data_IF_652494059708
#
_entry.id   IF_652494059708
#
_cell.length_a   1.000
_cell.length_b   1.000
_cell.length_c   1.000
_cell.angle_alpha   90.00
_cell.angle_beta   90.00
_cell.angle_gamma   90.00
#
_symmetry.space_group_name_H-M   'P 1'
#
loop_
_entity.id
_entity.type
_entity.pdbx_description
1 polymer ?
2 branched ?
3 branched ?
4 non-polymer ?
5 non-polymer ?
#
# COMPACT_ATOMS: atom_id res chain seq x y z
N UNK A 38 -19.96 -30.33 -1.60
CA UNK A 38 -18.65 -30.80 -2.05
C UNK A 38 -17.59 -29.71 -1.91
N UNK A 39 -18.05 -28.47 -1.75
CA UNK A 39 -17.16 -27.35 -1.49
C UNK A 39 -17.81 -26.42 -0.47
N UNK A 40 -17.01 -25.94 0.47
CA UNK A 40 -17.47 -25.01 1.50
C UNK A 40 -16.36 -23.98 1.72
N UNK A 41 -16.71 -22.70 1.66
CA UNK A 41 -15.75 -21.62 1.79
C UNK A 41 -16.11 -20.73 2.97
N UNK A 42 -15.12 -20.44 3.81
CA UNK A 42 -15.27 -19.53 4.94
C UNK A 42 -14.08 -18.57 4.93
N UNK A 43 -14.26 -17.44 5.59
CA UNK A 43 -13.16 -16.53 5.82
C UNK A 43 -12.42 -16.93 7.10
N UNK A 44 -11.11 -16.65 7.11
CA UNK A 44 -10.29 -16.92 8.28
C UNK A 44 -10.93 -16.32 9.53
N UNK A 45 -11.12 -17.17 10.53
CA UNK A 45 -11.74 -16.78 11.78
C UNK A 45 -13.18 -17.19 11.92
N UNK A 46 -13.87 -17.45 10.82
CA UNK A 46 -15.26 -17.89 10.86
C UNK A 46 -15.32 -19.40 11.17
N UNK A 47 -16.54 -19.92 11.23
CA UNK A 47 -16.77 -21.33 11.52
C UNK A 47 -17.27 -22.03 10.26
N UNK A 48 -16.72 -23.22 9.99
CA UNK A 48 -17.09 -24.02 8.83
C UNK A 48 -17.90 -25.22 9.30
N UNK A 49 -19.09 -25.38 8.73
CA UNK A 49 -19.97 -26.50 9.06
C UNK A 49 -19.93 -27.50 7.91
N UNK A 50 -19.50 -28.73 8.21
CA UNK A 50 -19.41 -29.80 7.23
C UNK A 50 -20.58 -30.75 7.43
N UNK A 51 -21.32 -31.01 6.35
CA UNK A 51 -22.50 -31.87 6.40
C UNK A 51 -22.29 -33.12 5.56
N UNK A 52 -22.97 -34.19 5.97
CA UNK A 52 -23.00 -35.44 5.22
C UNK A 52 -24.40 -36.03 5.33
N UNK A 53 -24.93 -36.49 4.20
CA UNK A 53 -26.26 -37.08 4.16
C UNK A 53 -26.14 -38.60 4.24
N UNK A 54 -26.85 -39.18 5.21
CA UNK A 54 -26.86 -40.62 5.41
C UNK A 54 -28.31 -41.10 5.36
N UNK A 55 -28.52 -42.42 5.46
CA UNK A 55 -29.84 -43.00 5.44
C UNK A 55 -29.86 -44.18 6.40
N UNK A 56 -30.98 -44.91 6.41
CA UNK A 56 -31.16 -46.03 7.32
C UNK A 56 -30.41 -47.27 6.88
N UNK A 57 -29.70 -47.23 5.75
CA UNK A 57 -28.79 -48.31 5.39
C UNK A 57 -27.44 -48.19 6.09
N UNK A 58 -27.17 -47.06 6.73
CA UNK A 58 -25.86 -46.76 7.29
C UNK A 58 -25.78 -47.34 8.70
N UNK A 59 -24.66 -48.01 8.99
CA UNK A 59 -24.41 -48.59 10.30
C UNK A 59 -23.22 -47.97 11.02
N UNK A 60 -22.32 -47.31 10.30
CA UNK A 60 -21.18 -46.63 10.88
C UNK A 60 -21.03 -45.29 10.16
N UNK A 61 -20.37 -44.34 10.82
CA UNK A 61 -20.13 -43.03 10.22
C UNK A 61 -19.05 -42.32 11.02
N UNK A 62 -18.24 -41.52 10.32
CA UNK A 62 -17.15 -40.80 10.95
C UNK A 62 -16.70 -39.66 10.04
N UNK A 63 -16.08 -38.67 10.65
CA UNK A 63 -15.44 -37.56 9.94
C UNK A 63 -13.93 -37.64 10.17
N UNK A 64 -13.15 -37.38 9.12
CA UNK A 64 -11.70 -37.45 9.20
C UNK A 64 -11.08 -36.22 8.54
N UNK A 65 -9.89 -35.86 9.04
CA UNK A 65 -9.09 -34.77 8.50
C UNK A 65 -7.77 -35.37 8.00
N UNK A 66 -7.81 -35.95 6.81
CA UNK A 66 -6.64 -36.59 6.20
C UNK A 66 -5.98 -37.55 7.18
N UNK A 67 -6.75 -38.55 7.59
CA UNK A 67 -6.33 -39.66 8.44
C UNK A 67 -6.34 -39.28 9.92
N UNK A 68 -6.59 -38.04 10.28
CA UNK A 68 -6.79 -37.65 11.67
C UNK A 68 -8.28 -37.75 11.99
N UNK A 69 -8.64 -38.73 12.82
CA UNK A 69 -10.04 -38.93 13.15
C UNK A 69 -10.55 -37.72 13.93
N UNK A 70 -11.56 -37.05 13.39
CA UNK A 70 -12.27 -36.02 14.13
C UNK A 70 -13.38 -36.63 14.99
N UNK A 71 -14.27 -37.39 14.37
CA UNK A 71 -15.38 -38.02 15.07
C UNK A 71 -15.65 -39.40 14.49
N UNK A 72 -15.89 -40.36 15.37
CA UNK A 72 -16.35 -41.70 15.01
C UNK A 72 -17.65 -41.93 15.78
N UNK A 73 -18.78 -41.78 15.09
CA UNK A 73 -20.06 -41.77 15.76
C UNK A 73 -20.23 -40.51 16.58
N UNK A 74 -20.39 -40.65 17.90
CA UNK A 74 -20.43 -39.52 18.81
C UNK A 74 -19.12 -39.33 19.55
N UNK A 75 -18.10 -40.12 19.24
CA UNK A 75 -16.83 -40.11 19.97
C UNK A 75 -15.87 -39.14 19.31
N UNK A 76 -15.42 -38.14 20.06
CA UNK A 76 -14.42 -37.20 19.59
C UNK A 76 -13.04 -37.80 19.79
N UNK A 77 -12.37 -38.14 18.69
CA UNK A 77 -11.02 -38.70 18.76
C UNK A 77 -9.96 -37.60 18.82
N UNK A 78 -10.04 -36.63 17.90
CA UNK A 78 -9.07 -35.55 17.87
C UNK A 78 -9.14 -34.72 19.14
N UNK A 79 -8.01 -34.10 19.48
CA UNK A 79 -7.95 -33.20 20.63
C UNK A 79 -8.26 -31.76 20.28
N UNK A 80 -8.41 -31.43 18.99
CA UNK A 80 -8.68 -30.08 18.54
C UNK A 80 -9.95 -29.56 19.21
N UNK A 81 -9.85 -28.60 20.12
CA UNK A 81 -11.05 -28.12 20.83
C UNK A 81 -12.02 -27.35 19.94
N UNK A 82 -11.60 -26.96 18.73
CA UNK A 82 -12.46 -26.21 17.85
C UNK A 82 -13.53 -27.07 17.18
N UNK A 83 -13.34 -28.38 17.15
CA UNK A 83 -14.20 -29.28 16.40
C UNK A 83 -15.32 -29.78 17.31
N UNK A 84 -16.56 -29.55 16.90
CA UNK A 84 -17.74 -29.98 17.65
C UNK A 84 -18.66 -30.75 16.73
N UNK A 85 -19.62 -31.46 17.34
CA UNK A 85 -20.60 -32.24 16.62
C UNK A 85 -21.96 -31.54 16.70
N UNK A 86 -22.61 -31.38 15.56
CA UNK A 86 -23.87 -30.66 15.49
C UNK A 86 -25.08 -31.58 15.36
N UNK A 87 -24.96 -32.69 14.65
CA UNK A 87 -26.10 -33.59 14.46
C UNK A 87 -25.59 -34.98 14.14
N UNK A 88 -26.36 -35.99 14.57
CA UNK A 88 -26.12 -37.39 14.23
C UNK A 88 -27.49 -38.09 14.21
N UNK A 89 -28.28 -37.75 13.20
CA UNK A 89 -29.59 -38.35 13.00
C UNK A 89 -29.46 -39.54 12.03
N UNK A 90 -30.58 -40.09 11.60
CA UNK A 90 -30.57 -41.13 10.58
C UNK A 90 -30.43 -40.56 9.17
N UNK A 91 -30.41 -39.24 9.03
CA UNK A 91 -30.37 -38.61 7.72
C UNK A 91 -29.18 -37.68 7.51
N UNK A 92 -28.66 -37.06 8.57
CA UNK A 92 -27.57 -36.10 8.43
C UNK A 92 -26.54 -36.29 9.54
N UNK A 93 -25.28 -36.13 9.17
CA UNK A 93 -24.15 -36.26 10.10
C UNK A 93 -23.21 -35.10 9.82
N UNK A 94 -23.15 -34.14 10.74
CA UNK A 94 -22.46 -32.89 10.50
C UNK A 94 -21.64 -32.48 11.71
N UNK A 95 -20.50 -31.83 11.43
CA UNK A 95 -19.63 -31.27 12.45
C UNK A 95 -19.40 -29.79 12.12
N UNK A 96 -18.66 -29.11 12.98
CA UNK A 96 -18.36 -27.70 12.80
C UNK A 96 -16.93 -27.42 13.25
N UNK A 97 -16.17 -26.78 12.38
CA UNK A 97 -14.81 -26.32 12.71
C UNK A 97 -14.89 -24.83 13.01
N UNK A 98 -14.70 -24.47 14.27
CA UNK A 98 -14.77 -23.08 14.70
C UNK A 98 -13.41 -22.41 14.57
N UNK A 99 -13.42 -21.09 14.46
CA UNK A 99 -12.21 -20.29 14.33
C UNK A 99 -11.29 -20.88 13.28
N UNK A 100 -11.80 -20.95 12.05
CA UNK A 100 -11.11 -21.67 10.98
C UNK A 100 -9.79 -21.00 10.66
N UNK A 101 -8.75 -21.81 10.53
CA UNK A 101 -7.42 -21.36 10.14
C UNK A 101 -7.23 -21.64 8.64
N UNK A 102 -6.00 -21.49 8.16
CA UNK A 102 -5.69 -21.75 6.77
C UNK A 102 -5.13 -23.16 6.63
N UNK A 103 -4.40 -23.62 7.65
CA UNK A 103 -3.95 -25.01 7.66
C UNK A 103 -5.14 -25.97 7.57
N UNK A 104 -6.30 -25.55 8.09
CA UNK A 104 -7.50 -26.37 8.00
C UNK A 104 -7.93 -26.60 6.56
N UNK A 105 -7.50 -25.74 5.63
CA UNK A 105 -7.88 -25.89 4.24
C UNK A 105 -7.47 -27.25 3.71
N UNK A 106 -8.39 -27.89 2.99
CA UNK A 106 -8.11 -29.18 2.40
C UNK A 106 -9.36 -30.06 2.35
N UNK A 107 -9.17 -31.33 1.97
CA UNK A 107 -10.31 -32.25 1.90
C UNK A 107 -10.61 -32.88 3.25
N UNK A 108 -11.90 -32.99 3.56
CA UNK A 108 -12.39 -33.66 4.75
C UNK A 108 -13.28 -34.82 4.33
N UNK A 109 -13.04 -35.98 4.92
CA UNK A 109 -13.63 -37.24 4.47
C UNK A 109 -14.65 -37.73 5.49
N UNK A 110 -15.82 -38.13 5.00
CA UNK A 110 -16.84 -38.77 5.81
C UNK A 110 -16.92 -40.23 5.39
N UNK A 111 -16.52 -41.13 6.29
CA UNK A 111 -16.55 -42.56 6.04
C UNK A 111 -17.79 -43.19 6.67
N UNK A 112 -18.33 -44.20 6.01
CA UNK A 112 -19.49 -44.92 6.50
C UNK A 112 -19.35 -46.40 6.17
N UNK A 113 -20.17 -47.22 6.82
CA UNK A 113 -20.32 -48.64 6.49
C UNK A 113 -21.79 -48.86 6.16
N UNK A 114 -22.09 -49.01 4.86
CA UNK A 114 -23.45 -49.08 4.36
C UNK A 114 -23.66 -50.38 3.61
N UNK A 115 -24.68 -51.14 4.00
CA UNK A 115 -24.98 -52.43 3.40
C UNK A 115 -23.73 -53.29 3.32
N UNK A 116 -22.90 -53.20 4.35
CA UNK A 116 -21.60 -53.85 4.40
C UNK A 116 -20.65 -53.33 3.33
N UNK A 117 -21.04 -52.29 2.59
CA UNK A 117 -20.19 -51.68 1.59
C UNK A 117 -19.57 -50.43 2.18
N UNK A 118 -18.23 -50.34 2.28
CA UNK A 118 -17.62 -49.06 2.65
C UNK A 118 -17.88 -48.01 1.58
N UNK A 119 -18.35 -46.84 2.02
CA UNK A 119 -18.61 -45.71 1.14
C UNK A 119 -17.91 -44.47 1.68
N UNK A 120 -17.54 -43.57 0.77
CA UNK A 120 -16.80 -42.38 1.14
C UNK A 120 -17.35 -41.17 0.40
N UNK A 121 -17.62 -40.10 1.15
CA UNK A 121 -18.04 -38.82 0.60
C UNK A 121 -17.14 -37.73 1.18
N UNK A 122 -16.68 -36.82 0.33
CA UNK A 122 -15.68 -35.84 0.72
C UNK A 122 -16.16 -34.42 0.46
N UNK A 123 -15.61 -33.49 1.23
CA UNK A 123 -15.84 -32.05 1.09
C UNK A 123 -14.49 -31.37 1.12
N UNK A 124 -14.39 -30.25 0.41
CA UNK A 124 -13.14 -29.49 0.31
C UNK A 124 -13.34 -28.14 0.99
N UNK A 125 -12.71 -27.96 2.15
CA UNK A 125 -12.79 -26.71 2.88
C UNK A 125 -11.85 -25.70 2.25
N UNK A 126 -12.38 -24.54 1.86
CA UNK A 126 -11.61 -23.48 1.23
C UNK A 126 -11.60 -22.27 2.15
N UNK A 127 -10.42 -21.74 2.41
CA UNK A 127 -10.22 -20.67 3.38
C UNK A 127 -9.77 -19.41 2.65
N UNK A 128 -10.42 -18.30 2.96
CA UNK A 128 -10.12 -17.01 2.35
C UNK A 128 -9.56 -16.06 3.41
N UNK A 129 -8.68 -15.16 2.97
CA UNK A 129 -8.00 -14.23 3.86
C UNK A 129 -8.03 -12.85 3.21
N UNK A 130 -8.40 -11.84 3.99
CA UNK A 130 -8.41 -10.48 3.48
C UNK A 130 -7.04 -10.13 2.91
N UNK A 131 -6.96 -9.38 1.81
CA UNK A 131 -5.65 -9.00 1.28
C UNK A 131 -4.96 -8.01 2.20
N UNK A 132 -3.63 -8.13 2.28
CA UNK A 132 -2.85 -7.23 3.09
C UNK A 132 -1.52 -6.94 2.43
N UNK A 133 -1.09 -5.68 2.54
CA UNK A 133 0.24 -5.26 2.11
C UNK A 133 1.17 -5.39 3.31
N UNK A 134 2.21 -6.21 3.16
CA UNK A 134 3.12 -6.52 4.26
C UNK A 134 4.33 -5.61 4.20
N UNK A 135 5.08 -5.70 3.11
CA UNK A 135 6.26 -4.88 2.89
C UNK A 135 6.08 -4.04 1.63
N UNK A 136 6.28 -2.74 1.75
CA UNK A 136 6.19 -1.82 0.63
C UNK A 136 7.41 -0.90 0.68
N UNK A 137 7.95 -0.57 -0.50
CA UNK A 137 9.14 0.27 -0.57
C UNK A 137 8.94 1.55 0.22
N UNK A 138 9.97 1.91 0.99
CA UNK A 138 9.91 3.12 1.79
C UNK A 138 9.97 4.36 0.89
N UNK A 139 9.70 5.51 1.49
CA UNK A 139 9.79 6.77 0.75
C UNK A 139 11.19 6.90 0.12
N UNK A 140 11.23 7.56 -1.03
CA UNK A 140 12.45 7.64 -1.83
C UNK A 140 12.60 9.05 -2.37
N UNK A 141 13.85 9.50 -2.49
CA UNK A 141 14.17 10.83 -3.00
C UNK A 141 15.41 10.73 -3.86
N UNK A 142 15.27 11.03 -5.15
CA UNK A 142 16.38 10.98 -6.10
C UNK A 142 16.44 12.31 -6.84
N UNK A 143 17.39 12.40 -7.76
CA UNK A 143 17.57 13.55 -8.62
C UNK A 143 16.88 13.31 -9.95
N UNK A 144 16.37 14.39 -10.54
CA UNK A 144 15.70 14.29 -11.84
C UNK A 144 16.61 13.62 -12.85
N UNK A 145 16.11 12.53 -13.44
CA UNK A 145 16.86 11.74 -14.40
C UNK A 145 17.29 10.39 -13.88
N UNK A 146 17.34 10.22 -12.56
CA UNK A 146 17.70 8.93 -11.97
C UNK A 146 16.56 7.95 -12.14
N UNK A 147 16.78 6.71 -11.67
CA UNK A 147 15.81 5.64 -11.76
C UNK A 147 15.26 5.32 -10.38
N UNK A 148 14.09 4.68 -10.35
CA UNK A 148 13.56 4.09 -9.13
C UNK A 148 13.02 2.69 -9.44
N UNK A 149 12.87 1.89 -8.38
CA UNK A 149 12.22 0.60 -8.49
C UNK A 149 11.51 0.36 -7.16
N UNK A 150 10.18 0.34 -7.19
CA UNK A 150 9.37 0.11 -6.01
C UNK A 150 8.75 -1.29 -6.08
N UNK A 151 8.60 -1.91 -4.92
CA UNK A 151 7.97 -3.21 -4.81
C UNK A 151 6.90 -3.17 -3.72
N UNK A 152 5.74 -3.73 -4.02
CA UNK A 152 4.65 -3.86 -3.06
C UNK A 152 4.34 -5.35 -2.90
N UNK A 153 4.61 -5.88 -1.72
CA UNK A 153 4.43 -7.30 -1.44
C UNK A 153 3.14 -7.44 -0.62
N UNK A 154 2.14 -8.10 -1.21
CA UNK A 154 0.85 -8.28 -0.58
C UNK A 154 0.53 -9.77 -0.46
N UNK A 155 -0.21 -10.12 0.58
CA UNK A 155 -0.60 -11.50 0.85
C UNK A 155 -2.12 -11.61 0.87
N UNK A 156 -2.59 -12.84 0.79
CA UNK A 156 -4.02 -13.09 0.83
C UNK A 156 -4.36 -14.39 0.13
N UNK A 157 -5.60 -14.81 0.33
CA UNK A 157 -6.13 -16.03 -0.29
C UNK A 157 -7.48 -15.70 -0.93
N UNK A 158 -7.59 -15.68 -2.26
CA UNK A 158 -6.56 -15.95 -3.28
C UNK A 158 -5.38 -14.99 -3.23
N UNK A 159 -4.28 -15.34 -3.89
CA UNK A 159 -3.16 -14.43 -4.00
C UNK A 159 -3.63 -13.14 -4.66
N UNK A 160 -3.42 -11.98 -4.04
CA UNK A 160 -4.14 -10.77 -4.46
C UNK A 160 -3.63 -10.21 -5.77
N UNK A 161 -4.53 -9.47 -6.43
CA UNK A 161 -4.17 -8.61 -7.55
C UNK A 161 -3.55 -7.33 -7.00
N UNK A 162 -2.35 -6.99 -7.48
CA UNK A 162 -1.60 -5.83 -7.00
C UNK A 162 -1.39 -4.87 -8.16
N UNK A 163 -1.73 -3.60 -7.94
CA UNK A 163 -1.61 -2.57 -8.96
C UNK A 163 -1.03 -1.31 -8.33
N UNK A 164 -0.37 -0.51 -9.15
CA UNK A 164 0.17 0.78 -8.75
C UNK A 164 -0.59 1.89 -9.44
N UNK A 165 -0.82 2.99 -8.74
CA UNK A 165 -1.52 4.14 -9.28
C UNK A 165 -0.79 5.42 -8.89
N UNK A 166 -0.76 6.37 -9.82
CA UNK A 166 -0.12 7.66 -9.58
C UNK A 166 -1.16 8.65 -9.06
N UNK A 167 -0.86 9.27 -7.92
CA UNK A 167 -1.75 10.26 -7.32
C UNK A 167 -1.42 11.60 -7.98
N UNK A 168 -2.11 11.90 -9.08
CA UNK A 168 -1.87 13.11 -9.85
C UNK A 168 -3.10 13.40 -10.69
N UNK A 169 -3.42 14.68 -10.93
CA UNK A 169 -4.59 14.98 -11.77
C UNK A 169 -4.47 14.45 -13.19
N UNK A 170 -3.25 14.33 -13.70
CA UNK A 170 -3.00 13.86 -15.06
C UNK A 170 -3.14 12.35 -15.20
N UNK A 171 -3.21 11.62 -14.09
CA UNK A 171 -3.17 10.16 -14.15
C UNK A 171 -4.50 9.60 -14.63
N UNK A 172 -4.43 8.51 -15.39
CA UNK A 172 -5.59 7.75 -15.82
C UNK A 172 -5.24 6.28 -15.73
N UNK A 173 -6.05 5.50 -15.03
CA UNK A 173 -5.77 4.08 -14.88
C UNK A 173 -4.59 3.85 -13.96
N UNK A 174 -3.79 2.83 -14.28
CA UNK A 174 -2.71 2.38 -13.42
C UNK A 174 -1.37 2.54 -14.12
N UNK A 175 -0.34 2.85 -13.32
CA UNK A 175 1.03 2.92 -13.83
C UNK A 175 1.57 1.51 -14.04
N UNK A 176 1.26 0.59 -13.13
CA UNK A 176 1.70 -0.80 -13.23
C UNK A 176 0.59 -1.70 -12.72
N UNK A 177 0.34 -2.79 -13.45
CA UNK A 177 -0.59 -3.83 -13.03
C UNK A 177 0.12 -5.00 -12.37
N UNK A 178 1.33 -4.79 -11.87
CA UNK A 178 2.18 -5.81 -11.30
C UNK A 178 2.46 -5.49 -9.83
N UNK A 179 3.22 -6.36 -9.18
CA UNK A 179 3.73 -6.09 -7.84
C UNK A 179 4.95 -5.19 -7.86
N UNK A 180 5.35 -4.69 -9.04
CA UNK A 180 6.55 -3.89 -9.18
C UNK A 180 6.24 -2.62 -9.98
N UNK A 181 7.00 -1.56 -9.69
CA UNK A 181 6.89 -0.30 -10.41
C UNK A 181 8.30 0.22 -10.62
N UNK A 182 8.69 0.41 -11.87
CA UNK A 182 10.04 0.85 -12.22
C UNK A 182 9.95 2.01 -13.20
N UNK A 183 10.70 3.07 -12.91
CA UNK A 183 10.72 4.28 -13.70
C UNK A 183 12.17 4.67 -13.95
N UNK A 184 12.52 4.95 -15.20
CA UNK A 184 13.86 5.38 -15.57
C UNK A 184 13.78 6.75 -16.22
N UNK A 185 14.80 7.58 -15.95
CA UNK A 185 14.78 8.95 -16.42
C UNK A 185 13.60 9.70 -15.85
N UNK A 186 13.40 9.60 -14.54
CA UNK A 186 12.24 10.18 -13.91
C UNK A 186 12.25 11.69 -14.10
N UNK A 187 11.05 12.28 -14.19
CA UNK A 187 10.90 13.71 -14.37
C UNK A 187 10.07 14.29 -13.23
N UNK A 188 10.14 15.63 -13.11
CA UNK A 188 9.42 16.31 -12.04
C UNK A 188 7.94 15.96 -12.04
N UNK A 189 7.34 15.85 -13.23
CA UNK A 189 5.91 15.54 -13.31
C UNK A 189 5.60 14.11 -12.90
N UNK A 190 6.60 13.24 -12.78
CA UNK A 190 6.40 11.88 -12.31
C UNK A 190 6.56 11.75 -10.80
N UNK A 191 6.93 12.82 -10.11
CA UNK A 191 7.03 12.78 -8.66
C UNK A 191 5.64 12.70 -8.04
N UNK A 192 5.60 12.58 -6.72
CA UNK A 192 4.36 12.50 -5.98
C UNK A 192 4.13 11.11 -5.41
N UNK A 193 2.94 10.93 -4.85
CA UNK A 193 2.59 9.67 -4.22
C UNK A 193 2.23 8.61 -5.25
N UNK A 194 2.67 7.38 -5.00
CA UNK A 194 2.25 6.21 -5.77
C UNK A 194 1.58 5.23 -4.80
N UNK A 195 0.40 4.77 -5.17
CA UNK A 195 -0.45 3.96 -4.30
C UNK A 195 -0.47 2.52 -4.77
N UNK A 196 -0.05 1.61 -3.90
CA UNK A 196 -0.25 0.20 -4.13
C UNK A 196 -1.67 -0.19 -3.70
N UNK A 197 -2.23 -1.19 -4.40
CA UNK A 197 -3.57 -1.66 -4.10
C UNK A 197 -3.62 -3.17 -4.30
N UNK A 198 -3.87 -3.90 -3.22
CA UNK A 198 -3.99 -5.35 -3.25
C UNK A 198 -5.45 -5.73 -3.12
N UNK A 199 -5.90 -6.65 -3.98
CA UNK A 199 -7.30 -7.03 -3.98
C UNK A 199 -7.45 -8.50 -4.36
N UNK A 200 -8.45 -9.15 -3.75
CA UNK A 200 -8.86 -10.48 -4.16
C UNK A 200 -10.35 -10.70 -3.93
N UNK A 201 -11.12 -9.64 -3.69
CA UNK A 201 -12.55 -9.66 -3.41
C UNK A 201 -12.89 -10.29 -2.07
N UNK A 202 -11.89 -10.64 -1.27
CA UNK A 202 -12.14 -11.10 0.10
C UNK A 202 -12.37 -9.85 0.96
N UNK A 203 -13.58 -9.34 0.97
CA UNK A 203 -13.95 -8.14 1.74
C UNK A 203 -13.25 -6.93 1.10
N UNK A 204 -12.67 -6.05 1.86
CA UNK A 204 -12.17 -4.79 1.36
C UNK A 204 -10.82 -5.01 0.67
N UNK A 205 -10.58 -4.26 -0.40
CA UNK A 205 -9.20 -4.13 -0.89
C UNK A 205 -8.42 -3.14 -0.04
N UNK A 206 -7.10 -3.28 -0.10
CA UNK A 206 -6.22 -2.53 0.79
C UNK A 206 -5.16 -1.81 -0.03
N UNK A 207 -4.71 -0.66 0.48
CA UNK A 207 -3.73 0.18 -0.20
C UNK A 207 -2.70 0.67 0.82
N UNK A 208 -1.62 1.24 0.30
CA UNK A 208 -0.51 1.74 1.11
C UNK A 208 0.46 2.46 0.18
N UNK A 209 0.83 3.70 0.52
CA UNK A 209 1.43 4.60 -0.45
C UNK A 209 2.94 4.71 -0.29
N UNK A 210 3.59 5.14 -1.37
CA UNK A 210 4.99 5.51 -1.39
C UNK A 210 5.09 6.94 -1.92
N UNK A 211 5.87 7.78 -1.24
CA UNK A 211 6.10 9.14 -1.70
C UNK A 211 7.42 9.20 -2.45
N UNK A 212 7.37 9.57 -3.72
CA UNK A 212 8.55 9.75 -4.55
C UNK A 212 8.82 11.24 -4.68
N UNK A 213 9.99 11.67 -4.22
CA UNK A 213 10.42 13.06 -4.34
C UNK A 213 11.52 13.14 -5.40
N UNK A 214 11.35 14.02 -6.37
CA UNK A 214 12.30 14.23 -7.46
C UNK A 214 12.97 15.58 -7.25
N UNK A 215 14.27 15.57 -6.99
CA UNK A 215 15.03 16.78 -6.71
C UNK A 215 15.51 17.41 -8.01
N UNK A 216 15.59 18.74 -8.03
CA UNK A 216 16.07 19.47 -9.19
C UNK A 216 16.59 20.82 -8.75
N UNK A 217 17.56 21.38 -9.46
CA UNK A 217 18.13 22.69 -9.07
C UNK A 217 17.12 23.80 -9.23
N UNK A 218 17.29 24.91 -8.53
CA UNK A 218 16.30 25.99 -8.58
C UNK A 218 16.26 26.69 -9.93
N UNK A 219 15.11 27.30 -10.20
CA UNK A 219 14.93 28.22 -11.31
C UNK A 219 14.00 29.34 -10.85
N UNK A 220 14.21 30.53 -11.39
CA UNK A 220 13.50 31.71 -10.92
C UNK A 220 12.09 31.71 -11.48
N UNK A 221 11.10 31.84 -10.60
CA UNK A 221 9.71 31.95 -11.00
C UNK A 221 9.27 33.39 -11.19
N UNK A 222 9.81 34.31 -10.39
CA UNK A 222 9.41 35.71 -10.44
C UNK A 222 10.55 36.56 -9.90
N UNK A 223 10.69 37.76 -10.46
CA UNK A 223 11.72 38.70 -10.01
C UNK A 223 11.37 40.07 -10.58
N UNK A 224 11.13 41.04 -9.70
CA UNK A 224 10.71 42.37 -10.13
C UNK A 224 10.78 43.31 -8.94
N UNK A 225 10.76 44.60 -9.23
CA UNK A 225 10.80 45.62 -8.20
C UNK A 225 9.92 46.81 -8.52
N UNK A 235 7.46 45.58 -1.92
CA UNK A 235 8.57 46.50 -2.18
C UNK A 235 9.52 45.93 -3.23
N UNK A 236 10.05 44.74 -2.94
CA UNK A 236 11.05 44.11 -3.80
C UNK A 236 11.12 42.64 -3.43
N UNK A 237 10.82 41.77 -4.39
CA UNK A 237 10.75 40.34 -4.10
C UNK A 237 11.14 39.53 -5.32
N UNK A 238 11.53 38.28 -5.05
CA UNK A 238 11.81 37.28 -6.08
C UNK A 238 11.20 35.96 -5.61
N UNK A 239 11.09 35.02 -6.53
CA UNK A 239 10.41 33.76 -6.25
C UNK A 239 11.04 32.64 -7.07
N UNK A 240 11.36 31.54 -6.40
CA UNK A 240 12.08 30.43 -7.03
C UNK A 240 11.45 29.11 -6.60
N UNK A 241 11.56 28.12 -7.49
CA UNK A 241 11.04 26.78 -7.26
C UNK A 241 12.18 25.78 -7.29
N UNK A 242 12.25 24.93 -6.26
CA UNK A 242 13.34 23.96 -6.18
C UNK A 242 12.94 22.82 -5.27
N UNK A 243 13.68 21.71 -5.39
CA UNK A 243 13.53 20.55 -4.52
C UNK A 243 14.91 19.97 -4.28
N UNK A 244 15.48 20.06 -3.06
CA UNK A 244 14.92 20.71 -1.85
C UNK A 244 14.60 22.19 -2.05
N UNK A 245 13.83 22.75 -1.12
CA UNK A 245 13.39 24.13 -1.26
C UNK A 245 14.58 25.08 -1.37
N UNK A 246 14.36 26.20 -2.06
CA UNK A 246 15.44 27.13 -2.32
C UNK A 246 15.82 27.91 -1.06
N UNK A 247 17.10 28.17 -0.91
CA UNK A 247 17.63 29.03 0.15
C UNK A 247 18.04 30.36 -0.49
N UNK A 248 17.42 31.44 -0.03
CA UNK A 248 17.53 32.73 -0.70
C UNK A 248 18.60 33.60 -0.05
N UNK A 249 19.27 34.40 -0.88
CA UNK A 249 20.30 35.33 -0.44
C UNK A 249 20.35 36.48 -1.44
N UNK A 250 20.27 37.71 -0.95
CA UNK A 250 20.30 38.90 -1.78
C UNK A 250 21.72 39.47 -1.84
N UNK A 251 21.99 40.20 -2.92
CA UNK A 251 23.28 40.87 -3.08
C UNK A 251 23.08 42.23 -3.74
N UNK A 252 24.00 43.14 -3.44
CA UNK A 252 24.04 44.47 -4.06
C UNK A 252 25.50 44.85 -4.20
N UNK A 253 25.98 44.93 -5.44
CA UNK A 253 27.39 45.19 -5.72
C UNK A 253 28.27 44.22 -4.93
N UNK A 254 27.81 42.97 -4.82
CA UNK A 254 28.48 41.85 -4.17
C UNK A 254 28.44 41.95 -2.65
N UNK A 255 27.68 42.87 -2.08
CA UNK A 255 27.46 42.90 -0.64
C UNK A 255 26.38 41.88 -0.27
N UNK A 256 26.52 41.25 0.89
CA UNK A 256 25.49 40.33 1.35
C UNK A 256 24.35 41.04 2.06
N UNK A 257 24.55 42.29 2.49
CA UNK A 257 23.48 43.11 3.04
C UNK A 257 22.92 42.48 4.33
N UNK A 258 23.78 42.49 5.36
CA UNK A 258 23.36 41.96 6.66
C UNK A 258 22.41 42.95 7.33
N UNK A 259 21.32 42.45 7.89
CA UNK A 259 20.34 43.31 8.53
C UNK A 259 20.97 44.08 9.69
N UNK A 260 20.41 45.25 9.97
CA UNK A 260 20.97 46.14 10.97
C UNK A 260 22.17 46.93 10.52
N UNK A 261 22.73 46.62 9.36
CA UNK A 261 23.89 47.33 8.83
C UNK A 261 23.53 48.06 7.55
N UNK A 266 15.24 41.02 5.70
CA UNK A 266 14.67 40.17 4.66
C UNK A 266 13.60 39.26 5.24
N UNK A 267 12.52 39.06 4.51
CA UNK A 267 11.40 38.21 4.90
C UNK A 267 11.35 37.04 3.92
N UNK A 268 11.66 35.85 4.40
CA UNK A 268 11.90 34.69 3.54
C UNK A 268 10.80 33.64 3.69
N UNK A 269 10.60 32.88 2.64
CA UNK A 269 9.75 31.70 2.59
C UNK A 269 10.51 30.60 1.87
N UNK A 270 10.02 29.36 1.94
CA UNK A 270 10.71 28.27 1.23
C UNK A 270 10.77 28.48 -0.27
N UNK A 271 9.92 29.35 -0.83
CA UNK A 271 9.86 29.59 -2.26
C UNK A 271 9.90 31.06 -2.62
N UNK A 272 9.97 31.96 -1.64
CA UNK A 272 9.75 33.38 -1.87
C UNK A 272 10.59 34.18 -0.90
N UNK A 273 11.15 35.28 -1.39
CA UNK A 273 12.00 36.15 -0.58
C UNK A 273 11.67 37.60 -0.88
N UNK A 274 11.38 38.37 0.16
CA UNK A 274 11.10 39.80 0.05
C UNK A 274 12.24 40.60 0.67
N UNK A 275 12.74 41.58 -0.07
CA UNK A 275 13.72 42.54 0.44
C UNK A 275 12.98 43.86 0.65
N UNK A 276 12.79 44.23 1.92
CA UNK A 276 11.93 45.36 2.29
C UNK A 276 12.78 46.46 2.89
N UNK A 277 12.49 47.70 2.51
CA UNK A 277 13.19 48.87 3.02
C UNK A 277 12.39 50.11 2.61
N UNK A 278 12.67 51.22 3.29
CA UNK A 278 11.95 52.45 3.03
C UNK A 278 12.40 53.08 1.72
N UNK A 279 11.45 53.70 1.02
CA UNK A 279 11.70 54.25 -0.30
C UNK A 279 12.40 55.60 -0.21
N UNK A 280 13.01 56.00 -1.33
CA UNK A 280 13.62 57.32 -1.45
C UNK A 280 14.58 57.55 -0.29
N UNK A 281 15.70 56.84 -0.28
CA UNK A 281 16.61 56.86 0.85
C UNK A 281 18.04 56.75 0.33
N UNK A 282 18.97 56.50 1.24
CA UNK A 282 20.38 56.42 0.88
C UNK A 282 20.65 55.21 0.00
N UNK A 283 21.44 55.42 -1.05
CA UNK A 283 21.85 54.34 -1.95
C UNK A 283 20.64 53.58 -2.47
N UNK A 284 19.56 54.31 -2.78
CA UNK A 284 18.36 53.71 -3.34
C UNK A 284 18.59 53.35 -4.80
N UNK A 285 19.56 52.46 -5.05
CA UNK A 285 19.94 52.06 -6.38
C UNK A 285 19.38 50.67 -6.69
N UNK A 286 19.41 50.32 -7.98
CA UNK A 286 18.91 49.06 -8.45
C UNK A 286 19.99 48.01 -8.60
N UNK A 287 19.76 47.07 -9.51
CA UNK A 287 20.69 45.96 -9.76
C UNK A 287 20.92 45.14 -8.50
N UNK A 288 19.85 44.91 -7.73
CA UNK A 288 19.90 43.89 -6.69
C UNK A 288 19.82 42.52 -7.34
N UNK A 289 20.57 41.56 -6.80
CA UNK A 289 20.64 40.22 -7.36
C UNK A 289 20.03 39.23 -6.37
N UNK A 290 18.91 38.63 -6.76
CA UNK A 290 18.31 37.56 -5.98
C UNK A 290 18.97 36.23 -6.34
N UNK A 291 19.42 35.51 -5.32
CA UNK A 291 20.13 34.24 -5.52
C UNK A 291 19.35 33.13 -4.84
N UNK A 292 19.06 32.08 -5.58
CA UNK A 292 18.40 30.88 -5.06
C UNK A 292 19.40 29.73 -5.05
N UNK A 293 19.69 29.22 -3.87
CA UNK A 293 20.69 28.17 -3.68
C UNK A 293 20.01 26.86 -3.32
N UNK A 294 20.72 25.76 -3.58
CA UNK A 294 20.16 24.44 -3.33
C UNK A 294 21.26 23.40 -3.32
N UNK A 295 20.89 22.20 -2.84
CA UNK A 295 21.79 21.05 -2.83
C UNK A 295 22.36 20.78 -4.22
N UNK A 296 21.58 21.00 -5.27
CA UNK A 296 21.94 20.56 -6.61
C UNK A 296 22.41 21.69 -7.52
N UNK A 297 22.37 22.94 -7.06
CA UNK A 297 22.85 24.03 -7.89
C UNK A 297 22.36 25.36 -7.36
N UNK A 298 22.45 26.37 -8.23
CA UNK A 298 22.07 27.73 -7.87
C UNK A 298 21.83 28.54 -9.13
N UNK A 299 21.05 29.61 -8.99
CA UNK A 299 20.76 30.54 -10.08
C UNK A 299 20.51 31.90 -9.46
N UNK A 300 20.20 32.88 -10.30
CA UNK A 300 19.98 34.23 -9.80
C UNK A 300 19.27 35.08 -10.87
N UNK A 301 18.91 36.29 -10.46
CA UNK A 301 18.30 37.27 -11.34
C UNK A 301 18.47 38.65 -10.69
N UNK A 302 18.61 39.67 -11.52
CA UNK A 302 18.81 41.03 -11.04
C UNK A 302 17.53 41.84 -11.18
N UNK A 303 17.35 42.78 -10.25
CA UNK A 303 16.12 43.55 -10.14
C UNK A 303 16.48 45.02 -9.95
N UNK A 304 15.69 45.91 -10.55
CA UNK A 304 15.83 47.35 -10.40
C UNK A 304 14.71 47.88 -9.52
N UNK A 305 14.79 49.17 -9.20
CA UNK A 305 13.83 49.83 -8.34
C UNK A 305 12.93 50.81 -9.10
N UNK A 306 13.52 51.75 -9.83
CA UNK A 306 12.75 52.76 -10.52
C UNK A 306 12.62 52.44 -12.01
X LIG B 1 -6.34 -31.09 9.20
X LIG B 1 -6.34 -30.14 10.40
X LIG B 1 -5.16 -29.19 10.32
X LIG B 1 -3.86 -29.97 10.14
X LIG B 1 -3.97 -30.92 8.96
X LIG B 1 -2.76 -31.81 8.81
X LIG B 1 -8.34 -29.33 11.58
X LIG B 1 -9.60 -28.53 11.48
X LIG B 1 -7.60 -29.40 10.47
X LIG B 1 -5.11 -28.41 11.51
X LIG B 1 -2.79 -29.05 9.91
X LIG B 1 -5.10 -31.78 9.14
X LIG B 1 -3.01 -33.11 9.34
X LIG B 1 -8.00 -29.89 12.63
X LIG B 1 -6.46 -30.57 8.38
X LIG B 1 -6.24 -30.68 11.22
X LIG B 1 -5.28 -28.60 9.55
X LIG B 1 -3.69 -30.47 10.95
X LIG B 1 -4.09 -30.40 8.14
X LIG B 1 -2.54 -31.89 7.87
X LIG B 1 -2.00 -31.41 9.28
X LIG B 1 -10.05 -28.51 12.34
X LIG B 1 -9.39 -27.62 11.21
X LIG B 1 -10.19 -28.93 10.81
X LIG B 1 -7.89 -28.97 9.73
X LIG B 1 -5.29 -27.56 11.31
X LIG B 1 -2.70 -28.92 9.03
X LIG B 1 -2.53 -33.71 8.88
X LIG B 2 -1.85 -28.45 10.81
X LIG B 2 -0.65 -27.93 10.02
X LIG B 2 0.38 -27.34 10.97
X LIG B 2 -0.26 -26.27 11.85
X LIG B 2 -1.50 -26.83 12.55
X LIG B 2 -2.26 -25.78 13.31
X LIG B 2 -0.30 -29.10 7.89
X LIG B 2 0.38 -30.24 7.20
X LIG B 2 -0.06 -28.98 9.20
X LIG B 2 1.46 -26.78 10.22
X LIG B 2 0.68 -25.82 12.83
X LIG B 2 -2.41 -27.39 11.59
X LIG B 2 -3.47 -25.43 12.65
X LIG B 2 -1.05 -28.33 7.30
X LIG B 2 -1.56 -29.16 11.41
X LIG B 2 -0.96 -27.22 9.42
X LIG B 2 0.74 -28.05 11.53
X LIG B 2 -0.52 -25.52 11.28
X LIG B 2 -1.22 -27.54 13.16
X LIG B 2 -2.47 -26.12 14.20
X LIG B 2 -1.71 -24.98 13.40
X LIG B 2 1.35 -30.12 7.27
X LIG B 2 0.12 -31.08 7.62
X LIG B 2 0.11 -30.25 6.26
X LIG B 2 0.49 -29.58 9.60
X LIG B 2 2.18 -26.72 10.73
X LIG B 2 0.64 -26.35 13.53
X LIG B 2 -3.99 -24.98 13.21
X LIG B 3 1.64 -24.83 13.19
X LIG B 3 1.69 -24.02 14.49
X LIG B 3 2.42 -22.70 14.25
X LIG B 3 3.76 -22.92 13.53
X LIG B 3 3.56 -23.75 12.26
X LIG B 3 4.87 -24.09 11.56
X LIG B 3 2.42 -24.71 15.49
X LIG B 3 2.63 -21.98 15.46
X LIG B 3 4.34 -21.66 13.19
X LIG B 3 2.93 -24.98 12.63
X LIG B 3 4.57 -24.72 10.33
X LIG B 3 0.98 -24.34 12.46
X LIG B 3 0.66 -23.83 14.83
X LIG B 3 1.80 -22.04 13.62
X LIG B 3 4.41 -23.49 14.21
X LIG B 3 2.91 -23.19 11.57
X LIG B 3 5.46 -24.74 12.22
X LIG B 3 5.43 -23.15 11.40
X LIG B 3 2.21 -25.65 15.38
X LIG B 3 1.78 -21.56 15.66
X LIG B 3 5.15 -21.60 13.70
X LIG B 3 5.38 -25.13 10.01
X LIG C 1 18.50 4.08 -15.64
X LIG C 1 19.98 4.34 -15.38
X LIG C 1 20.81 3.89 -16.58
X LIG C 1 20.50 2.44 -16.94
X LIG C 1 18.99 2.26 -17.13
X LIG C 1 18.59 0.82 -17.37
X LIG C 1 21.00 6.14 -14.07
X LIG C 1 21.14 7.62 -13.91
X LIG C 1 20.23 5.73 -15.08
X LIG C 1 22.20 4.02 -16.28
X LIG C 1 21.17 2.07 -18.14
X LIG C 1 18.29 2.70 -15.96
X LIG C 1 19.10 -0.03 -16.35
X LIG C 1 21.55 5.35 -13.32
X LIG C 1 18.22 4.63 -16.40
X LIG C 1 20.26 3.80 -14.62
X LIG C 1 20.60 4.46 -17.35
X LIG C 1 20.79 1.86 -16.22
X LIG C 1 18.70 2.81 -17.89
X LIG C 1 18.93 0.53 -18.23
X LIG C 1 17.62 0.77 -17.37
X LIG C 1 21.69 7.81 -13.13
X LIG C 1 21.58 8.00 -14.70
X LIG C 1 20.27 8.03 -13.80
X LIG C 1 19.84 6.37 -15.62
X LIG C 1 22.63 4.31 -17.01
X LIG C 1 21.03 2.70 -18.76
X LIG C 1 19.29 0.45 -15.62
X LIG C 2 19.10 -1.46 -16.26
X LIG C 2 19.38 -2.23 -14.98
X LIG C 2 18.37 -1.84 -13.89
X LIG C 2 16.94 -2.07 -14.41
X LIG C 2 16.74 -1.37 -15.76
X LIG C 2 15.42 -1.75 -16.43
X LIG C 2 20.72 -2.05 -14.51
X LIG C 2 18.55 -2.63 -12.74
X LIG C 2 16.71 -3.46 -14.56
X LIG C 2 17.79 -1.67 -16.71
X LIG C 2 19.74 -1.83 -17.08
X LIG C 2 19.27 -3.30 -15.18
X LIG C 2 18.49 -0.77 -13.65
X LIG C 2 16.23 -1.63 -13.69
X LIG C 2 16.77 -0.28 -15.55
X LIG C 2 14.58 -1.47 -15.80
X LIG C 2 15.39 -2.84 -16.61
X LIG C 2 15.33 -1.24 -17.39
X LIG C 2 21.13 -2.93 -14.55
X LIG C 2 18.61 -2.00 -12.00
X LIG C 2 15.95 -3.66 -13.98
X LIG D 1 13.50 20.70 -13.94
X LIG D 1 12.98 20.07 -15.11
X LIG D 1 12.87 22.08 -13.77
X LIG D 1 11.44 21.93 -13.65
X LIG D 1 14.59 20.80 -14.02
X LIG D 1 13.29 20.08 -13.06
X LIG D 1 13.40 19.20 -15.22
X LIG D 1 13.10 22.70 -14.63
X LIG D 1 13.27 22.56 -12.88
X LIG D 1 11.03 22.81 -13.58
X LIG E 1 0.44 7.83 -15.61
X LIG E 1 0.27 8.92 -14.68
X LIG E 1 -0.87 7.06 -15.73
X LIG E 1 -1.25 6.54 -14.44
X LIG E 1 1.22 7.16 -15.25
X LIG E 1 0.74 8.21 -16.58
X LIG E 1 1.10 9.41 -14.61
X LIG E 1 -0.75 6.23 -16.44
X LIG E 1 -1.65 7.71 -16.10
X LIG E 1 -2.08 6.05 -14.53
X LIG F 1 11.18 18.26 -0.54
X LIG F 1 12.54 18.03 -0.14
X LIG F 1 10.58 19.39 0.29
X LIG F 1 11.35 20.59 0.10
X LIG F 1 10.59 17.35 -0.40
X LIG F 1 11.14 18.52 -1.60
X LIG F 1 12.91 17.31 -0.68
X LIG F 1 10.58 19.12 1.35
X LIG F 1 9.55 19.56 0.00
X LIG F 1 10.97 21.30 0.62
X LIG G 1 -2.36 -3.21 4.64
X LIG H 1 0.30 4.90 3.47
X LIG I 1 7.07 28.18 -12.84
X LIG J 1 9.80 25.15 -2.32
X LIG K 1 19.20 12.58 -3.18
X LIG L 1 -6.69 10.03 -4.98
X LIG M 1 9.22 17.19 -7.07
X LIG N 1 18.98 22.43 0.24
#
# INVERSE_FOLDING_TARGET
MGTALLQRGGCFLLCLSLLLLGCWAELGTGATFPKAMDNVTVRQGESATLRCTIDNRVTRVAWLNRSTILYAGNDKWCLDPRVVLLSNTQTQYSIEIQNVDVYDEGPYTCSVQTDNHPKTSRVHLIVQVSPKIVEISSDISINEGNNISLTCIATGRPEPTVTWRHISPKAVGFVSEDEYLEIQGITREQSGDYECSASNDVAAPVVRRVKVTVNYPPYISEAKGTGVPVGQKGTLQCEASAVPSAEFQWYKDDKRLIEGKKGVKVENRPFLSKLIFFNVSEHDYGNYTCVASNKLGHTNASIMLFTSHHHHHH
NAG C1 C2 C3 C4 C5 C6 C7 C8 N2 O3 O4 O5 O6 O7 H1 H2 H3 H4 H5 H61 H62 H81 H82 H83 HN2 HO3 HO4 HO6
NAG C1 C2 C3 C4 C5 C6 C7 C8 N2 O3 O4 O5 O6 O7 H1 H2 H3 H4 H5 H61 H62 H81 H82 H83 HN2 HO3 HO4 HO6
BMA C1 C2 C3 C4 C5 C6 O2 O3 O4 O5 O6 H1 H2 H3 H4 H5 H61 H62 HO2 HO3 HO4 HO6
NAG C1 C2 C3 C4 C5 C6 C7 C8 N2 O3 O4 O5 O6 O7 H1 H2 H3 H4 H5 H61 H62 H81 H82 H83 HN2 HO3 HO4 HO6
FUC C1 C2 C3 C4 C5 C6 O2 O3 O4 O5 H1 H2 H3 H4 H5 H61 H62 H63 HO2 HO3 HO4
EDO C1 O1 C2 O2 H11 H12 HO1 H21 H22 HO2
EDO C1 O1 C2 O2 H11 H12 HO1 H21 H22 HO2
EDO C1 O1 C2 O2 H11 H12 HO1 H21 H22 HO2
CL CL
CL CL
CL CL
CL CL
CL CL
CL CL
CL CL
CL CL
#
